data_IF_564204087987
#
_entry.id   IF_564204087987
#
_cell.length_a   1.000
_cell.length_b   1.000
_cell.length_c   1.000
_cell.angle_alpha   90.00
_cell.angle_beta   90.00
_cell.angle_gamma   90.00
#
_symmetry.space_group_name_H-M   'P 1'
#
loop_
_entity.id
_entity.type
_entity.pdbx_description
1 polymer ?
#
# COMPACT_ATOMS: atom_id res chain seq x y z
N UNK A 1 -4.20 19.24 -35.47
CA UNK A 1 -3.73 20.30 -34.85
C UNK A 1 -2.48 19.54 -34.52
N UNK A 2 -1.61 19.80 -35.60
CA UNK A 2 0.22 19.66 -34.64
C UNK A 2 0.73 19.97 -33.60
N UNK A 3 1.42 20.01 -32.54
CA UNK A 3 2.22 20.63 -31.71
C UNK A 3 3.21 21.96 -32.17
N UNK A 4 3.43 21.90 -33.04
CA UNK A 4 4.48 22.75 -33.75
C UNK A 4 3.76 23.93 -34.57
N UNK A 5 2.55 23.63 -34.96
CA UNK A 5 1.73 24.73 -35.34
C UNK A 5 1.17 25.62 -34.05
N UNK A 6 0.67 25.14 -33.10
CA UNK A 6 0.40 25.63 -31.58
C UNK A 6 1.50 26.48 -31.38
N UNK A 7 2.77 25.31 -31.41
CA UNK A 7 3.84 26.78 -30.83
C UNK A 7 4.44 27.76 -31.68
N UNK A 8 3.84 28.19 -33.11
CA UNK A 8 3.91 28.99 -33.91
C UNK A 8 3.33 30.32 -33.47
N UNK A 9 1.93 29.78 -33.19
CA UNK A 9 0.66 30.78 -32.59
C UNK A 9 0.17 31.02 -31.55
N UNK A 10 1.89 30.47 -30.59
CA UNK A 10 1.24 31.32 -29.59
C UNK A 10 0.43 30.39 -28.21
N UNK A 11 0.29 28.94 -28.79
CA UNK A 11 -1.55 28.71 -28.39
C UNK A 11 -0.94 27.52 -27.74
N UNK A 12 0.09 27.07 -27.28
CA UNK A 12 0.77 26.51 -26.22
C UNK A 12 0.02 26.25 -25.19
N UNK A 13 -1.24 26.50 -24.45
CA UNK A 13 -1.23 26.19 -23.06
C UNK A 13 -1.14 25.25 -22.54
N UNK A 14 -0.05 24.24 -22.93
CA UNK A 14 -0.15 22.87 -22.58
C UNK A 14 1.15 22.99 -22.13
N UNK A 15 1.19 22.69 -20.58
CA UNK A 15 2.31 22.56 -19.91
C UNK A 15 3.40 21.05 -20.48
N UNK A 16 4.59 21.24 -20.37
CA UNK A 16 5.36 20.40 -20.48
C UNK A 16 4.84 18.78 -20.05
N UNK A 17 5.02 17.60 -20.15
CA UNK A 17 4.47 16.90 -18.58
C UNK A 17 6.00 16.29 -18.12
N UNK A 18 6.25 16.44 -16.81
CA UNK A 18 7.74 17.06 -16.49
C UNK A 18 7.20 15.05 -15.40
N UNK A 19 6.39 14.77 -15.38
CA UNK A 19 6.65 13.62 -13.96
C UNK A 19 7.39 12.63 -14.27
N UNK A 20 7.51 11.75 -13.37
CA UNK A 20 8.81 10.51 -13.50
C UNK A 20 8.36 9.86 -14.87
N UNK A 21 6.86 9.17 -15.19
CA UNK A 21 6.87 8.60 -16.33
C UNK A 21 7.08 8.78 -17.62
N UNK A 22 7.57 10.09 -17.90
CA UNK A 22 8.00 10.87 -18.80
C UNK A 22 9.53 9.76 -19.29
N UNK A 23 10.70 9.78 -17.99
CA UNK A 23 11.64 9.43 -18.21
C UNK A 23 12.26 7.71 -17.98
N UNK A 24 11.32 6.95 -16.85
CA UNK A 24 10.89 5.70 -16.26
C UNK A 24 10.05 4.69 -16.67
N UNK A 25 10.10 4.11 -17.20
CA UNK A 25 9.13 3.25 -17.79
C UNK A 25 8.64 2.68 -16.58
N UNK A 26 9.05 1.79 -15.27
CA UNK A 26 9.05 1.42 -14.39
C UNK A 26 7.89 2.54 -12.97
N UNK A 27 8.11 4.05 -13.49
CA UNK A 27 7.09 4.96 -12.43
C UNK A 27 5.42 5.02 -13.02
N UNK A 28 5.66 4.22 -14.55
CA UNK A 28 4.17 4.46 -15.15
C UNK A 28 3.23 3.93 -14.79
N UNK A 29 2.19 3.15 -14.65
CA UNK A 29 0.37 2.69 -13.87
C UNK A 29 0.89 1.38 -14.10
N UNK A 30 1.14 0.44 -13.19
CA UNK A 30 1.38 -0.93 -12.87
C UNK A 30 2.73 -0.68 -13.14
N UNK A 31 3.51 0.04 -13.18
CA UNK A 31 5.21 -0.21 -13.13
C UNK A 31 5.49 -0.81 -11.72
N UNK A 32 7.21 -1.30 -11.93
CA UNK A 32 7.75 -1.97 -10.72
C UNK A 32 8.33 -0.98 -10.11
N UNK A 33 8.23 0.42 -10.13
CA UNK A 33 9.00 1.78 -8.97
C UNK A 33 8.52 0.89 -7.58
N UNK A 34 9.63 1.02 -7.05
CA UNK A 34 9.00 0.70 -5.75
C UNK A 34 8.17 2.22 -4.61
N UNK A 35 8.98 3.30 -4.83
CA UNK A 35 8.00 4.41 -4.63
C UNK A 35 6.18 4.59 -4.90
N UNK A 36 6.55 4.26 -6.20
CA UNK A 36 5.22 4.68 -6.80
C UNK A 36 4.58 3.13 -6.37
N UNK A 37 4.94 2.21 -6.01
CA UNK A 37 4.20 1.11 -5.81
C UNK A 37 3.32 1.26 -4.61
N UNK A 38 4.49 1.42 -3.72
CA UNK A 38 4.22 1.51 -2.04
C UNK A 38 2.64 2.72 -2.34
N UNK A 39 2.76 3.81 -2.70
CA UNK A 39 1.72 4.88 -2.63
C UNK A 39 0.34 4.30 -3.21
N UNK A 40 1.06 3.23 -3.96
CA UNK A 40 -0.74 2.90 -4.78
C UNK A 40 -1.12 1.62 -3.50
N UNK A 41 -0.29 1.17 -3.10
CA UNK A 41 -0.40 -0.35 -2.29
C UNK A 41 -0.78 0.10 -0.68
N UNK A 42 -0.61 1.62 -0.36
CA UNK A 42 -0.24 2.00 1.10
C UNK A 42 -1.69 1.48 1.81
N UNK A 43 -2.94 1.91 1.13
CA UNK A 43 -4.05 1.67 1.67
C UNK A 43 -4.54 0.70 2.30
N UNK A 44 -4.20 -0.43 1.22
CA UNK A 44 -4.23 -1.94 1.00
C UNK A 44 -3.05 -2.34 2.66
N UNK A 45 -2.28 -2.02 2.32
CA UNK A 45 -1.38 -2.66 2.90
C UNK A 45 -1.64 -1.88 4.47
N UNK A 46 -2.07 -0.86 5.29
CA UNK A 46 -2.44 -0.26 6.30
C UNK A 46 -4.09 -1.39 6.88
N UNK A 47 -4.70 -1.79 5.89
CA UNK A 47 -5.85 -2.35 5.79
C UNK A 47 -5.74 -4.21 6.24
N UNK A 48 -4.87 -4.44 5.78
CA UNK A 48 -3.58 -5.69 6.16
C UNK A 48 -3.53 -5.67 7.36
N UNK A 49 -2.70 -4.65 7.96
CA UNK A 49 -1.89 -4.60 9.24
C UNK A 49 -2.87 -4.71 10.07
N UNK A 50 -4.14 -3.84 10.29
CA UNK A 50 -5.16 -3.58 10.59
C UNK A 50 -5.89 -5.12 11.10
N UNK A 51 -5.98 -5.76 10.31
CA UNK A 51 -6.43 -7.23 10.08
C UNK A 51 -5.77 -7.74 11.32
N UNK A 52 -4.41 -8.27 10.78
CA UNK A 52 -3.47 -8.79 11.84
C UNK A 52 -3.53 -8.58 12.88
N UNK A 53 -3.45 -7.46 12.87
CA UNK A 53 -3.17 -7.10 14.99
C UNK A 53 -4.62 -7.32 14.94
N UNK A 54 -5.83 -7.26 14.68
CA UNK A 54 -6.92 -8.24 15.33
C UNK A 54 -7.12 -9.35 15.36
N UNK A 55 -6.40 -9.92 14.40
CA UNK A 55 -5.94 -11.42 14.81
C UNK A 55 -5.35 -11.81 15.54
N UNK A 56 -4.15 -11.22 16.03
CA UNK A 56 -3.53 -11.31 16.90
C UNK A 56 -3.85 -11.22 18.11
N UNK A 57 -4.31 -10.20 18.35
CA UNK A 57 -5.34 -9.96 19.79
C UNK A 57 -6.09 -10.97 20.49
N UNK A 58 -6.84 -11.64 18.90
CA UNK A 58 -7.46 -12.77 19.40
C UNK A 58 -7.27 -14.30 19.85
N UNK A 59 -5.90 -14.33 18.70
CA UNK A 59 -4.89 -15.25 19.25
C UNK A 59 -4.18 -15.59 20.71
N UNK A 60 -4.07 -13.98 21.12
CA UNK A 60 -3.23 -14.00 22.29
C UNK A 60 -4.42 -14.28 23.45
N UNK A 61 -5.82 -13.98 23.51
CA UNK A 61 -6.71 -13.91 24.29
C UNK A 61 -6.81 -15.69 24.32
N UNK A 62 -6.69 -16.17 23.64
CA UNK A 62 -7.19 -18.10 23.15
C UNK A 62 -5.65 -18.68 24.07
N UNK A 63 -4.71 -18.25 23.34
CA UNK A 63 -3.21 -18.99 24.33
C UNK A 63 -3.09 -18.55 25.57
N UNK A 64 -3.84 -17.47 26.09
CA UNK A 64 -3.98 -17.44 27.60
C UNK A 64 -5.38 -18.14 29.11
N UNK A 65 -6.11 -18.04 27.67
CA UNK A 65 -7.75 -18.96 28.46
C UNK A 65 -6.99 -20.68 28.36
N UNK A 66 -6.44 -20.97 27.67
CA UNK A 66 -6.23 -22.16 26.98
C UNK A 66 -4.81 -22.82 28.22
N UNK A 67 -3.60 -21.23 28.22
CA UNK A 67 -2.92 -21.41 29.45
C UNK A 67 -3.45 -21.71 31.18
N UNK A 68 -4.37 -20.55 31.30
CA UNK A 68 -5.18 -20.69 32.46
C UNK A 68 -6.42 -21.97 32.78
N UNK A 69 -6.45 -22.69 31.49
CA UNK A 69 -6.94 -23.81 31.91
C UNK A 69 -5.96 -24.91 32.45
N UNK A 70 -4.88 -24.80 31.63
CA UNK A 70 -4.02 -26.02 32.13
C UNK A 70 -3.70 -25.65 33.78
N UNK A 71 -3.27 -24.68 33.93
CA UNK A 71 -2.64 -24.52 35.11
C UNK A 71 -3.93 -24.68 36.42
N UNK A 72 -5.55 -24.60 36.20
CA UNK A 72 -6.28 -25.27 37.02
C UNK A 72 -6.44 -27.12 36.94
N UNK A 73 -6.38 -27.40 35.81
CA UNK A 73 -6.24 -28.66 35.71
C UNK A 73 -4.98 -29.27 36.39
N UNK A 74 -4.00 -28.54 36.50
CA UNK A 74 -2.78 -29.05 37.35
C UNK A 74 -3.08 -29.30 38.89
N UNK A 75 -3.48 -27.79 39.21
CA UNK A 75 -3.74 -27.58 40.34
C UNK A 75 -4.93 -28.68 41.61
N UNK A 76 -6.03 -29.00 40.25
CA UNK A 76 -6.67 -30.04 40.65
C UNK A 76 -6.76 -31.52 40.93
N UNK A 77 -5.52 -32.10 40.26
CA UNK A 77 -4.68 -32.84 40.58
C UNK A 77 -4.07 -33.69 41.53
#
# INVERSE_FOLDING_TARGET
MTFDAAILHGKEHREPYRKSARFDATCRPGGSCPYCRGNRAHKNDLKILSANEAINEFLGTIEKRLWEKWEKDIIDD
#
